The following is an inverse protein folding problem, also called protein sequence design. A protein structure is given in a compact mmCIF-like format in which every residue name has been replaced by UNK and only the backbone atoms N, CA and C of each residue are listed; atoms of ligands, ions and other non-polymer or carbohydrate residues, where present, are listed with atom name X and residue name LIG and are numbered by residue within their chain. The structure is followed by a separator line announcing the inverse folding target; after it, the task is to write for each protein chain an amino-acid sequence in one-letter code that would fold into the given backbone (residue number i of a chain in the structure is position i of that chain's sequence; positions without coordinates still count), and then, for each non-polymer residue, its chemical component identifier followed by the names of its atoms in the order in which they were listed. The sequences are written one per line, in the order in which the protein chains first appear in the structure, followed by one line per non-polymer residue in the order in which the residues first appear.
data_IF_053475002636
#
_entry.id   IF_053475002636
#
_cell.length_a   1.000
_cell.length_b   1.000
_cell.length_c   1.000
_cell.angle_alpha   90.00
_cell.angle_beta   90.00
_cell.angle_gamma   90.00
#
_symmetry.space_group_name_H-M   'P 1'
#
loop_
_entity.id
_entity.type
_entity.pdbx_description
1 polymer ?
#
# COMPACT_ATOMS: atom_id res chain seq x y z
N UNK A 1 14.12 16.72 14.16
CA UNK A 1 12.83 17.63 13.94
C UNK A 1 11.67 17.52 12.89
N UNK A 2 12.86 17.34 11.56
CA UNK A 2 12.14 17.13 10.13
C UNK A 2 11.35 16.00 10.07
N UNK A 3 11.78 15.00 10.89
CA UNK A 3 11.21 13.92 11.03
C UNK A 3 9.60 13.41 11.31
N UNK A 4 9.39 14.19 12.88
CA UNK A 4 8.13 14.28 13.36
C UNK A 4 7.14 15.00 12.98
N UNK A 5 7.67 16.01 12.18
CA UNK A 5 7.02 16.93 11.52
C UNK A 5 6.52 16.54 10.27
N UNK A 6 7.10 15.87 9.29
CA UNK A 6 6.50 14.69 8.76
C UNK A 6 5.47 13.39 8.83
N UNK A 7 5.87 13.05 10.31
CA UNK A 7 4.82 11.72 10.70
C UNK A 7 3.99 12.99 10.90
N UNK A 8 3.83 14.17 12.00
CA UNK A 8 2.64 14.71 12.06
C UNK A 8 1.46 15.25 10.56
N UNK A 9 3.05 15.55 9.61
CA UNK A 9 2.03 15.39 8.23
C UNK A 9 1.30 14.38 7.87
N UNK A 10 1.51 13.92 7.87
CA UNK A 10 1.18 11.86 7.42
C UNK A 10 -0.74 11.86 8.34
N UNK A 11 0.03 12.04 9.67
CA UNK A 11 -1.45 11.94 10.45
C UNK A 11 -2.49 13.00 9.81
N UNK A 12 -1.93 14.05 9.39
CA UNK A 12 -3.05 15.39 9.24
C UNK A 12 -3.67 14.97 7.86
N UNK A 13 -2.90 14.74 7.13
CA UNK A 13 -3.52 14.54 5.05
C UNK A 13 -4.04 12.94 5.42
N UNK A 14 -3.74 11.58 6.17
CA UNK A 14 -4.50 10.75 6.46
C UNK A 14 -6.33 10.82 6.88
N UNK A 15 -5.95 11.52 7.85
CA UNK A 15 -7.45 12.18 8.63
C UNK A 15 -7.55 13.06 7.55
N UNK A 16 -7.20 13.92 6.53
CA UNK A 16 -8.09 14.62 5.56
C UNK A 16 -8.78 13.88 4.60
N UNK A 17 -8.10 13.12 4.41
CA UNK A 17 -8.68 12.01 3.30
C UNK A 17 -9.57 11.33 3.91
N UNK A 18 -9.45 10.53 5.03
CA UNK A 18 -10.86 10.21 5.28
C UNK A 18 -12.02 11.24 5.63
N UNK A 19 -12.07 11.95 5.81
CA UNK A 19 -12.71 12.69 5.84
C UNK A 19 -13.61 13.34 4.21
N UNK A 20 -12.50 13.57 3.61
CA UNK A 20 -12.76 13.85 2.07
C UNK A 20 -14.07 12.25 1.41
N UNK A 21 -13.49 11.20 1.74
CA UNK A 21 -13.99 10.21 1.04
C UNK A 21 -15.16 9.79 2.30
N UNK A 22 -15.34 10.48 3.53
CA UNK A 22 -17.03 10.00 4.30
C UNK A 22 -17.88 11.24 3.84
N UNK A 23 -17.50 12.50 2.73
CA UNK A 23 -18.61 13.53 2.61
C UNK A 23 -19.16 13.32 1.50
N UNK A 24 -20.32 13.57 1.94
CA UNK A 24 -21.10 13.23 -0.03
C UNK A 24 -20.88 14.86 -0.69
N UNK A 25 -19.76 15.53 -0.52
CA UNK A 25 -19.47 16.53 -1.28
C UNK A 25 -17.81 16.79 -1.71
N UNK A 26 -17.39 16.29 -1.25
CA UNK A 26 -15.86 16.54 -1.78
C UNK A 26 -15.81 16.40 -3.25
N UNK A 27 -14.99 17.46 -3.99
CA UNK A 27 -14.42 16.88 -5.11
C UNK A 27 -13.53 15.98 -4.83
N UNK A 28 -13.48 14.50 -5.69
CA UNK A 28 -12.90 13.92 -6.44
C UNK A 28 -11.15 14.27 -6.18
N UNK A 29 -11.11 15.72 -6.97
CA UNK A 29 -9.42 16.14 -7.14
C UNK A 29 -9.23 16.51 -5.56
N UNK A 30 -9.73 16.78 -4.93
CA UNK A 30 -9.31 16.94 -3.55
C UNK A 30 -8.49 16.13 -2.83
N UNK A 31 -9.51 15.08 -2.78
CA UNK A 31 -8.89 13.80 -2.37
C UNK A 31 -7.50 12.93 -2.80
N UNK A 32 -7.89 13.04 -4.42
CA UNK A 32 -6.58 12.77 -5.43
C UNK A 32 -5.22 13.70 -5.20
N UNK A 33 -5.34 14.90 -4.66
CA UNK A 33 -4.16 15.07 -4.56
C UNK A 33 -3.54 15.42 -3.33
N UNK A 34 -4.16 15.17 -2.86
CA UNK A 34 -4.28 14.50 -0.85
C UNK A 34 -3.25 13.24 -1.02
N UNK A 35 -3.75 12.41 -1.59
CA UNK A 35 -3.11 11.01 -2.25
C UNK A 35 -2.05 10.80 -2.87
N UNK A 36 -2.03 11.88 -3.56
CA UNK A 36 -0.62 11.80 -4.75
C UNK A 36 0.24 12.41 -3.29
N UNK A 37 0.12 13.08 -2.38
CA UNK A 37 0.93 13.81 -1.49
C UNK A 37 1.43 12.49 -0.86
N UNK A 38 0.49 11.79 -0.23
CA UNK A 38 0.99 10.22 0.86
C UNK A 38 1.24 9.17 0.21
N UNK A 39 1.21 9.93 -1.20
CA UNK A 39 1.89 8.62 -1.80
C UNK A 39 3.71 9.25 -2.25
N UNK A 40 3.72 10.15 -1.90
CA UNK A 40 5.02 10.35 -2.10
C UNK A 40 6.07 10.29 -0.64
N UNK A 41 5.00 10.12 0.75
CA UNK A 41 5.64 10.39 1.69
C UNK A 41 5.60 8.44 2.17
N UNK A 42 4.20 7.76 1.55
CA UNK A 42 4.20 6.06 1.44
C UNK A 42 5.92 6.06 0.66
N UNK A 43 6.40 5.97 -0.13
CA UNK A 43 8.07 6.13 -0.41
C UNK A 43 9.35 6.38 0.32
N UNK A 44 8.85 6.36 1.47
CA UNK A 44 9.94 6.79 2.78
C UNK A 44 9.66 5.91 3.66
N UNK A 45 10.64 5.08 3.89
CA UNK A 45 10.98 4.21 4.36
C UNK A 45 10.47 4.41 6.36
N UNK A 46 11.43 5.86 6.47
CA UNK A 46 11.06 6.13 8.09
C UNK A 46 9.53 5.96 8.67
N UNK A 47 8.44 6.16 7.48
CA UNK A 47 7.03 6.99 8.05
C UNK A 47 6.69 5.48 7.66
N UNK A 48 7.05 4.59 7.07
CA UNK A 48 6.00 3.11 6.60
C UNK A 48 5.41 2.45 8.77
N UNK A 49 6.13 3.17 9.48
CA UNK A 49 5.25 2.77 10.90
C UNK A 49 4.36 4.09 11.45
N UNK A 50 4.45 4.79 10.65
CA UNK A 50 3.23 5.88 10.72
C UNK A 50 1.92 6.17 9.97
N UNK A 51 2.60 5.23 9.19
CA UNK A 51 1.12 4.56 8.21
C UNK A 51 0.69 3.65 8.80
N UNK A 52 0.98 2.92 9.16
CA UNK A 52 0.52 1.56 10.22
C UNK A 52 -0.53 2.17 11.01
N UNK A 53 -0.05 3.08 11.95
CA UNK A 53 -0.86 3.48 13.30
C UNK A 53 -1.98 4.85 12.69
N UNK A 54 -2.29 5.00 11.47
CA UNK A 54 -3.14 6.19 11.09
C UNK A 54 -4.62 5.70 11.02
N UNK A 55 -4.25 4.59 10.38
CA UNK A 55 -5.35 4.00 10.05
C UNK A 55 -5.55 4.16 8.19
N UNK A 56 -4.41 3.98 7.92
CA UNK A 56 -3.89 4.69 6.40
C UNK A 56 -4.24 3.57 5.35
N UNK A 57 -4.26 1.87 6.28
CA UNK A 57 -4.47 1.01 5.23
C UNK A 57 -6.10 0.83 5.09
N UNK A 58 -7.25 1.03 6.05
CA UNK A 58 -8.33 0.89 5.36
C UNK A 58 -8.82 1.56 4.88
N UNK A 59 -8.27 3.21 4.98
CA UNK A 59 -8.35 4.08 3.70
C UNK A 59 -8.22 3.71 2.25
N UNK A 60 -6.95 3.31 2.55
CA UNK A 60 -6.67 2.87 1.18
C UNK A 60 -7.29 1.71 0.08
N UNK A 61 -8.14 0.59 1.26
CA UNK A 61 -8.73 -0.47 0.95
C UNK A 61 -9.99 -0.37 0.37
N UNK A 62 -10.64 1.01 1.36
CA UNK A 62 -12.04 1.37 1.06
C UNK A 62 -11.76 1.90 -0.27
N UNK A 63 -10.53 3.25 -0.61
CA UNK A 63 -10.40 3.73 -1.44
C UNK A 63 -10.19 2.69 -2.97
N UNK A 64 -9.88 1.54 -2.96
CA UNK A 64 -10.07 0.33 -4.05
C UNK A 64 -11.42 -0.38 -4.53
N UNK A 65 -12.39 0.11 -3.99
CA UNK A 65 -13.97 -0.29 -4.17
C UNK A 65 -14.71 1.06 -4.56
N UNK A 66 -13.74 2.18 -4.69
CA UNK A 66 -14.18 3.70 -5.08
C UNK A 66 -14.69 3.94 -6.80
N UNK A 67 -15.73 4.35 -7.24
CA UNK A 67 -16.50 4.61 -8.23
C UNK A 67 -15.42 4.94 -9.47
N UNK A 68 -14.72 6.50 -9.01
CA UNK A 68 -13.75 7.08 -9.86
C UNK A 68 -12.18 6.00 -9.96
N UNK A 69 -11.88 5.73 -10.91
CA UNK A 69 -10.93 4.93 -11.49
C UNK A 69 -9.41 5.70 -11.16
N UNK A 70 -9.29 6.90 -11.10
CA UNK A 70 -8.34 7.79 -10.27
C UNK A 70 -7.64 7.41 -9.44
N UNK A 71 -9.10 7.38 -8.35
CA UNK A 71 -8.93 7.25 -6.40
C UNK A 71 -8.48 5.42 -6.33
N UNK A 72 -9.09 4.71 -7.39
CA UNK A 72 -8.18 3.16 -7.12
C UNK A 72 -6.99 3.43 -7.60
N UNK A 73 -6.18 4.04 -8.35
CA UNK A 73 -5.39 4.03 -9.10
C UNK A 73 -4.09 4.32 -8.34
N UNK A 74 -4.53 5.47 -7.40
CA UNK A 74 -4.13 6.29 -6.27
C UNK A 74 -3.78 5.56 -5.30
N UNK A 75 -4.82 4.68 -4.45
CA UNK A 75 -4.68 3.74 -3.23
C UNK A 75 -4.00 2.65 -3.73
N UNK A 76 -4.07 2.49 -5.08
CA UNK A 76 -3.13 0.77 -5.42
C UNK A 76 -1.65 1.01 -5.80
N UNK A 77 -0.81 2.37 -6.11
CA UNK A 77 0.52 2.69 -5.91
C UNK A 77 0.94 3.24 -4.48
N UNK A 78 -0.03 3.85 -3.76
CA UNK A 78 0.19 3.85 -2.55
C UNK A 78 0.64 2.69 -1.65
N UNK A 79 -0.36 1.84 -1.57
CA UNK A 79 -0.17 0.43 -0.74
C UNK A 79 1.18 -0.22 -1.98
N UNK A 80 1.77 0.15 -2.92
CA UNK A 80 2.90 -0.85 -3.37
C UNK A 80 3.62 -0.13 -3.08
N UNK A 81 3.94 1.42 -2.75
CA UNK A 81 5.05 2.37 -1.95
C UNK A 81 5.26 1.45 -0.34
N UNK A 82 4.21 1.23 0.13
CA UNK A 82 4.01 0.94 1.45
C UNK A 82 4.81 -0.24 1.44
N UNK A 83 4.16 -1.67 0.93
CA UNK A 83 4.63 -2.63 0.58
C UNK A 83 6.09 -2.85 0.12
N UNK A 84 7.27 -1.89 -0.46
CA UNK A 84 8.16 -2.38 -0.87
C UNK A 84 9.18 -1.96 -0.01
N UNK A 85 8.70 -1.78 1.09
CA UNK A 85 9.80 -1.14 2.29
C UNK A 85 10.69 -2.70 3.15
N UNK A 86 9.88 -3.77 3.46
CA UNK A 86 10.32 -4.31 3.68
C UNK A 86 9.50 -5.61 3.97
N UNK A 87 9.75 -6.60 4.03
CA UNK A 87 9.25 -8.13 4.26
C UNK A 87 7.65 -7.76 5.52
N UNK A 88 7.86 -7.15 6.36
CA UNK A 88 6.64 -6.93 7.35
C UNK A 88 5.72 -6.15 7.05
N UNK A 89 6.24 -4.31 6.47
CA UNK A 89 5.34 -3.68 5.40
C UNK A 89 4.69 -4.43 4.95
N UNK A 90 5.47 -5.31 3.80
CA UNK A 90 4.62 -6.07 2.65
C UNK A 90 3.43 -6.99 3.07
N UNK A 91 4.16 -8.30 4.20
CA UNK A 91 2.86 -9.23 5.01
C UNK A 91 1.88 -8.21 5.89
N UNK A 92 1.85 -7.32 6.42
CA UNK A 92 1.06 -6.06 6.46
C UNK A 92 0.20 -6.00 5.68
N UNK A 93 0.32 -5.56 4.51
CA UNK A 93 -0.48 -5.28 3.65
C UNK A 93 -1.56 -6.29 2.86
N UNK A 94 -0.25 -7.20 2.74
CA UNK A 94 -0.99 -8.49 2.13
C UNK A 94 -2.29 -9.17 2.72
N UNK A 95 -1.80 -9.53 4.46
CA UNK A 95 -2.62 -9.96 5.02
C UNK A 95 -3.84 -8.71 5.10
N UNK A 96 -4.12 -7.40 5.63
CA UNK A 96 -5.20 -6.39 5.34
C UNK A 96 -5.85 -6.66 4.35
N UNK A 97 -5.60 -6.91 3.03
CA UNK A 97 -6.35 -7.16 1.66
C UNK A 97 -6.71 -8.59 2.27
N UNK A 98 -6.14 -9.90 2.77
CA UNK A 98 -6.83 -11.08 2.59
C UNK A 98 -8.05 -11.09 3.73
N UNK A 99 -7.80 -9.94 4.57
CA UNK A 99 -9.47 -9.88 5.87
C UNK A 99 -10.24 -9.09 4.77
N UNK A 100 -10.13 -8.46 3.69
CA UNK A 100 -11.43 -7.25 2.98
C UNK A 100 -12.06 -8.58 2.36
N UNK A 101 -13.29 -8.90 2.46
CA UNK A 101 -14.29 -9.97 2.12
C UNK A 101 -14.77 -8.90 0.78
N UNK A 102 -14.47 -9.99 -0.62
CA UNK A 102 -15.35 -9.49 -1.51
C UNK A 102 -14.44 -8.18 -2.57
N UNK A 103 -13.36 -7.95 -1.39
CA UNK A 103 -12.71 -6.88 -2.61
C UNK A 103 -12.33 -7.04 -3.82
N UNK A 104 -12.09 -8.65 -4.26
CA UNK A 104 -12.13 -8.98 -5.78
C UNK A 104 -13.23 -8.28 -7.00
N UNK A 105 -14.12 -8.61 -6.18
CA UNK A 105 -15.79 -8.14 -7.13
C UNK A 105 -15.95 -6.66 -7.38
N UNK A 106 -15.62 -6.03 -6.70
CA UNK A 106 -15.61 -4.62 -6.59
C UNK A 106 -14.39 -3.77 -7.69
N UNK A 107 -13.51 -4.66 -7.78
CA UNK A 107 -11.91 -4.44 -8.26
C UNK A 107 -12.20 -4.42 -9.86
N UNK A 108 -11.99 -3.09 -10.74
CA UNK A 108 -11.31 -3.16 -12.06
C UNK A 108 -10.26 -3.53 -12.50
N UNK A 109 -10.04 -4.06 -13.50
CA UNK A 109 -9.35 -4.90 -14.09
C UNK A 109 -7.32 -4.12 -13.18
N UNK A 110 -7.17 -3.07 -13.58
CA UNK A 110 -6.24 -2.07 -12.78
C UNK A 110 -5.75 -2.42 -11.48
N UNK A 111 -6.76 -2.40 -10.80
CA UNK A 111 -6.30 -2.87 -9.18
C UNK A 111 -6.18 -4.17 -8.86
N UNK A 112 -6.49 -4.93 -9.90
CA UNK A 112 -5.87 -6.39 -9.76
C UNK A 112 -5.13 -6.82 -10.18
N UNK A 113 -4.59 -6.30 -11.32
CA UNK A 113 -3.24 -6.06 -11.78
C UNK A 113 -2.15 -5.73 -10.96
N UNK A 114 -2.22 -4.60 -10.14
CA UNK A 114 -1.54 -4.07 -9.00
C UNK A 114 -1.02 -4.81 -7.69
N UNK A 115 -3.11 -5.79 -8.08
CA UNK A 115 -2.68 -6.80 -6.46
C UNK A 115 -1.74 -7.88 -6.87
N UNK A 116 -1.95 -8.28 -7.91
CA UNK A 116 -1.33 -9.25 -8.94
C UNK A 116 0.23 -9.54 -8.67
N UNK A 117 0.72 -8.42 -9.18
CA UNK A 117 2.09 -7.68 -9.28
C UNK A 117 2.75 -7.34 -7.45
N UNK A 118 1.92 -6.88 -6.53
CA UNK A 118 2.10 -7.20 -5.22
C UNK A 118 2.48 -8.21 -4.68
N UNK A 119 1.39 -9.60 -5.10
CA UNK A 119 1.80 -11.10 -4.65
C UNK A 119 3.28 -11.43 -5.76
N UNK A 120 3.14 -11.00 -6.80
CA UNK A 120 4.41 -11.90 -7.35
C UNK A 120 5.62 -11.56 -6.57
N UNK A 121 5.78 -10.71 -6.37
CA UNK A 121 6.85 -9.85 -5.69
C UNK A 121 6.88 -10.67 -4.57
N UNK A 122 6.05 -10.74 -3.43
CA UNK A 122 6.19 -11.59 -2.46
C UNK A 122 6.93 -12.70 -2.43
N UNK A 123 6.27 -13.90 -3.49
CA UNK A 123 6.52 -15.18 -3.88
C UNK A 123 8.15 -14.84 -4.31
N UNK A 124 8.41 -14.03 -5.16
CA UNK A 124 9.83 -14.28 -6.37
C UNK A 124 11.12 -13.89 -5.07
N UNK A 125 10.50 -13.19 -3.90
CA UNK A 125 11.45 -12.81 -3.16
C UNK A 125 12.34 -13.99 -2.46
N UNK A 126 11.52 -14.87 -2.27
CA UNK A 126 12.43 -16.16 -1.80
C UNK A 126 13.28 -16.49 -2.49
N UNK A 127 13.80 -16.32 -3.75
CA UNK A 127 14.43 -17.31 -5.00
C UNK A 127 15.87 -16.44 -4.77
N UNK A 128 16.01 -15.40 -3.87
CA UNK A 128 17.80 -15.27 -3.38
C UNK A 128 18.53 -15.53 -2.34
N UNK A 129 17.50 -16.82 -1.41
CA UNK A 129 18.31 -17.12 -0.34
C UNK A 129 18.73 -18.61 -0.36
N UNK A 130 19.01 -18.96 -1.97
CA UNK A 130 19.34 -20.53 -1.71
C UNK A 130 20.59 -20.33 -2.91
N UNK A 131 21.73 -19.53 -2.07
CA UNK A 131 23.34 -20.22 -2.66
C UNK A 131 23.41 -21.10 -2.42
N UNK A 132 23.48 -21.90 -3.31
CA UNK A 132 24.00 -23.35 -3.10
C UNK A 132 25.49 -23.60 -3.09
N UNK A 133 26.19 -22.50 -2.45
CA UNK A 133 27.52 -22.66 -2.98
C UNK A 133 28.51 -23.66 -1.37
N UNK A 134 27.74 -24.90 -1.72
CA UNK A 134 28.32 -25.91 -0.59
C UNK A 134 27.87 -27.44 -0.46
N UNK A 135 27.23 -27.09 -1.32
CA UNK A 135 26.31 -28.58 -1.56
C UNK A 135 27.10 -29.59 -2.21
N UNK A 136 28.46 -30.28 -1.68
CA UNK A 136 29.09 -31.43 -2.96
C UNK A 136 28.05 -32.90 -3.20
N UNK A 137 27.63 -32.86 -3.95
CA UNK A 137 27.01 -33.91 -4.58
C UNK A 137 28.28 -35.07 -4.94
N UNK A 138 27.64 -36.32 -4.05
CA UNK A 138 28.23 -37.35 -4.57
C UNK A 138 28.92 -37.53 -5.88
N UNK A 139 30.42 -37.85 -6.21
CA UNK A 139 30.41 -38.14 -7.50
C UNK A 139 30.13 -39.56 -7.62
N UNK A 140 29.42 -39.91 -8.72
CA UNK A 140 29.24 -41.58 -9.03
C UNK A 140 30.09 -42.40 -10.26
#
# INVERSE_FOLDING_TARGET
AASLELEADVRSLVRRAARQMGGSGAPGAAVLDTIHVLSAYAGISALARVFRETGALELLLGMLCHEEPRIRRGAGRMLRALASHDAGSRAYVLLSLSQQDGIEQHMGFDSRYTLLELFAETMSSEEHCMSFEGIHLPQV
#
